data_IF_066949641781
#
_entry.id   IF_066949641781
#
_cell.length_a   1.000
_cell.length_b   1.000
_cell.length_c   1.000
_cell.angle_alpha   90.00
_cell.angle_beta   90.00
_cell.angle_gamma   90.00
#
_symmetry.space_group_name_H-M   'P 1'
#
loop_
_entity.id
_entity.type
_entity.pdbx_description
1 polymer ?
#
# COMPACT_ATOMS: atom_id res chain seq x y z
N UNK A 1 26.36 -1.39 15.24
CA UNK A 1 25.01 -1.96 15.79
C UNK A 1 24.24 -0.36 16.47
N UNK A 2 24.66 0.96 15.41
CA UNK A 2 23.69 2.20 16.27
C UNK A 2 23.04 3.28 15.10
N UNK A 3 22.94 2.85 13.96
CA UNK A 3 22.51 2.79 12.39
C UNK A 3 20.85 3.63 12.80
N UNK A 4 20.18 2.79 13.93
CA UNK A 4 18.82 3.31 14.08
C UNK A 4 19.18 4.64 14.99
N UNK A 5 19.76 4.48 15.95
CA UNK A 5 19.63 5.62 17.07
C UNK A 5 20.39 7.07 16.12
N UNK A 6 21.27 6.78 15.67
CA UNK A 6 21.98 7.78 14.42
C UNK A 6 21.33 8.09 13.67
N UNK A 7 19.96 7.68 12.66
CA UNK A 7 19.62 8.37 12.42
C UNK A 7 18.05 8.43 13.26
N UNK A 8 17.91 8.60 14.39
CA UNK A 8 16.54 8.65 15.58
C UNK A 8 15.65 10.39 15.03
N UNK A 9 16.45 10.98 15.42
CA UNK A 9 16.00 12.32 15.34
C UNK A 9 15.81 12.67 13.52
N UNK A 10 16.44 12.33 12.65
CA UNK A 10 16.14 12.71 11.01
C UNK A 10 15.10 11.67 10.63
N UNK A 11 15.05 10.94 11.17
CA UNK A 11 13.30 10.55 10.96
C UNK A 11 12.06 10.99 12.00
N UNK A 12 12.85 11.26 13.04
CA UNK A 12 11.95 11.99 13.53
C UNK A 12 11.54 13.36 12.61
N UNK A 13 12.07 13.98 12.23
CA UNK A 13 11.95 15.06 11.55
C UNK A 13 11.64 15.41 9.97
N UNK A 14 11.73 14.01 9.25
CA UNK A 14 10.91 13.53 8.16
C UNK A 14 9.35 13.10 8.66
N UNK A 15 8.98 12.41 9.58
CA UNK A 15 7.83 12.30 9.79
C UNK A 15 6.88 13.64 10.40
N UNK A 16 7.30 14.14 11.29
CA UNK A 16 7.47 15.57 11.59
C UNK A 16 6.93 16.73 10.25
N UNK A 17 7.90 16.43 9.39
CA UNK A 17 7.72 17.40 8.12
C UNK A 17 6.11 17.41 7.27
N UNK A 18 6.22 16.03 7.28
CA UNK A 18 4.72 15.39 7.01
C UNK A 18 3.50 15.93 7.48
N UNK A 19 3.86 15.95 8.91
CA UNK A 19 2.61 16.15 10.05
C UNK A 19 1.75 17.72 9.54
N UNK A 20 2.97 18.22 9.93
CA UNK A 20 3.01 19.47 9.34
C UNK A 20 2.95 20.20 8.26
N UNK A 21 2.70 18.93 7.05
CA UNK A 21 2.04 19.31 6.11
C UNK A 21 3.57 20.16 4.74
N UNK A 22 4.58 20.15 5.51
CA UNK A 22 5.40 20.80 4.51
C UNK A 22 5.65 20.12 3.34
N UNK A 23 5.77 18.65 3.54
CA UNK A 23 5.97 17.85 2.55
C UNK A 23 4.68 16.94 1.98
N UNK A 24 4.30 16.53 0.65
CA UNK A 24 3.08 15.52 0.56
C UNK A 24 3.51 14.14 1.05
N UNK A 25 3.03 13.32 1.92
CA UNK A 25 3.21 12.11 1.83
C UNK A 25 3.63 11.12 0.19
N UNK A 26 3.40 11.36 -0.55
CA UNK A 26 3.73 11.31 -2.03
C UNK A 26 5.04 11.52 -2.14
N UNK A 27 5.60 12.76 -2.26
CA UNK A 27 6.83 13.40 -2.31
C UNK A 27 7.93 13.02 -1.38
N UNK A 28 7.84 12.77 0.05
CA UNK A 28 8.39 11.92 0.97
C UNK A 28 8.53 10.66 0.41
N UNK A 29 7.31 9.54 0.17
CA UNK A 29 7.47 8.43 0.16
C UNK A 29 8.69 8.27 -1.19
N UNK A 30 8.45 9.29 -2.22
CA UNK A 30 9.07 9.08 -3.73
C UNK A 30 10.18 9.41 -3.27
N UNK A 31 11.19 9.89 -1.90
CA UNK A 31 12.20 10.30 -1.90
C UNK A 31 12.78 9.02 -0.85
N UNK A 32 12.11 8.58 -0.28
CA UNK A 32 12.40 7.21 0.65
C UNK A 32 12.68 6.32 -0.43
N UNK A 33 11.71 6.26 -1.16
CA UNK A 33 12.35 4.94 -2.50
C UNK A 33 13.04 5.21 -3.50
N UNK A 34 13.47 6.16 -3.74
CA UNK A 34 15.02 6.64 -4.23
C UNK A 34 16.21 6.45 -3.67
N UNK A 35 16.26 6.14 -2.11
CA UNK A 35 16.99 5.50 -1.37
C UNK A 35 17.77 4.05 -1.80
N UNK A 36 18.81 3.73 -1.78
CA UNK A 36 19.39 1.85 -2.17
C UNK A 36 18.75 1.55 -1.19
N UNK A 37 18.40 0.15 -0.87
CA UNK A 37 18.34 -0.98 0.27
C UNK A 37 19.67 -0.81 0.89
N UNK A 38 20.89 -0.20 0.72
CA UNK A 38 21.79 -0.08 1.29
C UNK A 38 22.05 1.14 2.46
N UNK A 39 21.13 2.26 2.04
CA UNK A 39 21.03 3.36 3.03
C UNK A 39 20.65 2.88 4.55
N UNK A 40 21.34 3.41 5.53
CA UNK A 40 21.10 3.32 7.00
C UNK A 40 19.34 4.13 6.99
N UNK A 41 19.57 4.92 6.64
CA UNK A 41 18.43 6.35 6.84
C UNK A 41 17.16 4.99 6.55
N UNK A 42 16.91 4.61 5.03
CA UNK A 42 16.08 3.64 4.24
C UNK A 42 15.40 2.82 5.06
N UNK A 43 16.55 2.20 5.83
CA UNK A 43 16.41 0.47 6.47
C UNK A 43 15.66 1.05 8.13
N UNK A 44 15.93 2.17 8.54
CA UNK A 44 15.19 2.83 9.95
C UNK A 44 13.96 3.46 9.68
N UNK A 45 14.02 3.65 8.96
CA UNK A 45 12.13 3.85 8.48
C UNK A 45 11.70 2.46 8.11
N UNK A 46 12.12 1.65 7.42
CA UNK A 46 11.66 0.48 7.02
C UNK A 46 11.49 -0.55 7.94
N UNK A 47 12.42 -0.38 9.24
CA UNK A 47 11.93 -1.50 10.75
C UNK A 47 10.91 -0.31 11.63
N UNK A 48 10.88 0.49 11.73
CA UNK A 48 9.77 1.79 11.80
C UNK A 48 8.46 1.16 11.16
N UNK A 49 8.49 1.39 9.67
CA UNK A 49 6.58 0.71 9.48
C UNK A 49 6.84 -0.66 9.74
N UNK A 50 7.57 -1.88 9.50
CA UNK A 50 7.61 -2.79 10.06
C UNK A 50 7.02 -3.41 11.63
N UNK A 51 7.25 -2.35 12.34
CA UNK A 51 6.42 -2.48 13.45
C UNK A 51 4.84 -1.73 13.34
N UNK A 52 5.09 -0.39 12.90
CA UNK A 52 3.61 -0.35 12.45
C UNK A 52 2.17 -1.24 11.61
N UNK A 53 2.78 -1.89 10.67
CA UNK A 53 2.25 -3.15 9.91
C UNK A 53 1.91 -4.26 11.08
N UNK A 54 3.11 -4.88 12.19
CA UNK A 54 3.18 -5.91 12.64
C UNK A 54 1.64 -5.25 13.99
N UNK A 55 1.71 -4.13 14.67
CA UNK A 55 0.85 -3.92 15.13
C UNK A 55 -0.77 -3.60 14.40
N UNK A 56 -0.43 -3.11 13.02
CA UNK A 56 -2.02 -3.19 12.49
C UNK A 56 -2.48 -5.26 12.08
N UNK A 57 -1.70 -5.97 12.04
CA UNK A 57 -1.71 -7.22 11.58
C UNK A 57 -2.60 -7.63 13.01
N UNK A 58 -1.93 -7.46 14.63
CA UNK A 58 -2.67 -7.95 15.56
C UNK A 58 -3.61 -7.60 15.76
N UNK A 59 -3.96 -5.87 15.94
CA UNK A 59 -5.21 -5.70 15.85
C UNK A 59 -6.37 -5.88 14.67
N UNK A 60 -6.19 -6.37 13.47
CA UNK A 60 -6.84 -6.80 12.69
C UNK A 60 -7.19 -8.68 12.85
N UNK A 61 -5.90 -9.34 13.58
CA UNK A 61 -6.49 -10.56 13.63
C UNK A 61 -7.43 -10.72 15.16
N UNK A 62 -7.19 -9.57 15.96
CA UNK A 62 -8.07 -9.16 17.38
C UNK A 62 -9.62 -8.64 16.69
N UNK A 63 -9.48 -7.48 16.60
CA UNK A 63 -11.55 -7.42 15.82
C UNK A 63 -11.58 -7.62 15.04
N UNK A 64 -12.35 -8.41 14.81
CA UNK A 64 -13.80 -8.99 14.07
C UNK A 64 -14.42 -7.87 13.42
N UNK A 65 -14.45 -6.58 13.59
CA UNK A 65 -15.54 -5.59 12.98
C UNK A 65 -14.57 -4.96 12.08
N UNK A 66 -13.09 -4.59 12.56
CA UNK A 66 -12.30 -4.08 11.55
C UNK A 66 -12.33 -4.91 10.14
N UNK A 67 -12.12 -6.65 10.55
CA UNK A 67 -11.92 -7.54 9.61
C UNK A 67 -12.93 -7.16 8.42
N UNK A 68 -14.17 -7.19 9.11
CA UNK A 68 -15.40 -7.22 8.31
C UNK A 68 -15.53 -6.12 6.95
N UNK A 69 -14.84 -4.60 7.94
CA UNK A 69 -15.00 -3.66 7.50
C UNK A 69 -13.57 -3.98 5.96
N UNK A 70 -12.51 -4.61 6.40
CA UNK A 70 -11.75 -4.54 5.66
C UNK A 70 -11.99 -5.44 4.37
N UNK A 71 -12.38 -6.54 4.56
CA UNK A 71 -13.41 -7.49 3.68
C UNK A 71 -14.34 -6.93 2.90
N UNK A 72 -15.04 -6.09 3.52
CA UNK A 72 -15.88 -5.34 2.58
C UNK A 72 -15.70 -4.34 1.53
N UNK A 73 -14.36 -3.61 1.54
CA UNK A 73 -13.26 -3.08 1.01
C UNK A 73 -12.73 -4.00 0.34
N UNK A 74 -12.24 -4.41 0.39
CA UNK A 74 -11.81 -5.78 -0.61
C UNK A 74 -12.38 -6.21 -1.77
N UNK A 75 -13.87 -7.03 -0.75
CA UNK A 75 -14.88 -7.30 -2.09
C UNK A 75 -15.02 -6.39 -3.29
N UNK A 76 -15.37 -4.68 -3.03
CA UNK A 76 -14.97 -3.80 -4.08
C UNK A 76 -14.38 -3.63 -5.00
N UNK A 77 -12.79 -4.35 -4.40
CA UNK A 77 -12.54 -4.28 -5.14
C UNK A 77 -11.75 -5.35 -6.52
N UNK A 78 -12.16 -6.60 -5.98
CA UNK A 78 -12.36 -7.60 -6.34
C UNK A 78 -13.00 -7.93 -7.38
N UNK A 79 -14.87 -7.15 -7.30
CA UNK A 79 -15.68 -7.05 -8.11
C UNK A 79 -15.37 -6.17 -9.07
N UNK A 80 -14.96 -4.61 -9.40
CA UNK A 80 -14.22 -4.23 -10.18
C UNK A 80 -12.87 -5.00 -11.19
N UNK A 81 -12.52 -5.70 -10.23
CA UNK A 81 -11.38 -6.26 -10.88
C UNK A 81 -12.15 -7.68 -11.98
N UNK A 82 -12.51 -8.11 -11.13
CA UNK A 82 -13.51 -8.88 -11.83
C UNK A 82 -14.00 -8.59 -12.95
N UNK A 83 -14.89 -7.32 -13.00
CA UNK A 83 -15.75 -6.93 -13.88
C UNK A 83 -15.03 -6.73 -14.88
N UNK A 84 -13.49 -5.37 -14.34
CA UNK A 84 -12.33 -5.58 -15.27
C UNK A 84 -11.92 -6.70 -16.31
N UNK A 85 -12.06 -7.52 -15.90
CA UNK A 85 -11.79 -9.01 -16.54
C UNK A 85 -12.44 -9.78 -17.41
N UNK A 86 -13.90 -9.32 -17.39
CA UNK A 86 -15.13 -9.95 -17.56
C UNK A 86 -14.72 -9.41 -19.29
N UNK A 87 -14.96 -7.48 -18.80
CA UNK A 87 -14.77 -6.90 -20.20
C UNK A 87 -13.67 -6.83 -21.21
N UNK A 88 -12.50 -7.05 -20.38
CA UNK A 88 -11.39 -6.96 -20.99
C UNK A 88 -11.20 -8.66 -21.72
N UNK A 89 -12.16 -9.91 -21.58
CA UNK A 89 -12.26 -11.40 -21.48
C UNK A 89 -12.72 -11.02 -23.20
N UNK A 90 -13.95 -9.93 -23.42
CA UNK A 90 -14.39 -9.35 -24.13
C UNK A 90 -14.16 -8.50 -25.13
N UNK A 91 -12.45 -8.03 -24.99
CA UNK A 91 -11.56 -7.68 -26.27
C UNK A 91 -10.97 -8.42 -26.80
N UNK A 92 -11.36 -8.81 -28.23
CA UNK A 92 -11.66 -7.43 -28.83
C UNK A 92 -13.17 -7.10 -29.32
N UNK A 93 -14.24 -7.45 -28.68
CA UNK A 93 -15.24 -6.88 -29.35
C UNK A 93 -15.95 -7.17 -30.88
N UNK A 94 -15.10 -8.31 -31.25
CA UNK A 94 -15.28 -9.35 -32.25
C UNK A 94 -16.47 -9.98 -31.83
N UNK A 95 -17.96 -9.57 -32.02
CA UNK A 95 -18.99 -10.36 -31.77
C UNK A 95 -19.41 -11.34 -33.14
N UNK A 96 -18.55 -12.70 -33.70
CA UNK A 96 -18.60 -13.20 -35.08
C UNK A 96 -20.08 -13.36 -35.05
N UNK A 97 -20.62 -13.78 -36.33
CA UNK A 97 -22.32 -14.22 -36.55
C UNK A 97 -22.72 -15.50 -35.76
N UNK A 98 -21.73 -16.17 -36.20
CA UNK A 98 -22.09 -17.20 -35.51
C UNK A 98 -22.16 -17.28 -33.70
N UNK A 99 -22.15 -16.52 -32.96
CA UNK A 99 -22.48 -16.07 -31.26
C UNK A 99 -23.53 -15.62 -31.16
N UNK A 100 -24.24 -15.21 -32.66
CA UNK A 100 -25.81 -15.00 -32.14
C UNK A 100 -26.69 -15.93 -32.50
N UNK A 101 -26.33 -16.64 -32.63
CA UNK A 101 -27.72 -17.84 -33.50
C UNK A 101 -27.81 -19.20 -32.17
N UNK A 102 -27.56 -19.21 -31.44
CA UNK A 102 -27.59 -20.07 -30.22
C UNK A 102 -28.52 -19.42 -29.34
#
# INVERSE_FOLDING_TARGET
MGWILDDWDRMGHFWASLECGHVTALTAMKRLNGFTGKNHFYRANRELVRVFETEHILQYMSDKALRQRTRKGLLKGEQLHALARDLNYGKRGKMTNRDIQE
#
